data_IF_273524186674
#
_entry.id   IF_273524186674
#
_cell.length_a   1.000
_cell.length_b   1.000
_cell.length_c   1.000
_cell.angle_alpha   90.00
_cell.angle_beta   90.00
_cell.angle_gamma   90.00
#
_symmetry.space_group_name_H-M   'P 1'
#
loop_
_entity.id
_entity.type
_entity.pdbx_description
1 polymer ?
#
# COMPACT_ATOMS: atom_id res chain seq x y z
N UNK A 1 -15.36 -14.41 4.45
CA UNK A 1 -14.61 -15.77 3.60
C UNK A 1 -14.02 -16.61 5.15
N UNK A 2 -12.85 -16.65 5.45
CA UNK A 2 -11.98 -17.04 6.67
C UNK A 2 -12.61 -17.53 7.39
N UNK A 3 -13.38 -16.28 8.22
CA UNK A 3 -13.90 -16.61 9.80
C UNK A 3 -15.17 -17.48 9.11
N UNK A 4 -15.93 -17.08 8.15
CA UNK A 4 -17.57 -17.83 7.71
C UNK A 4 -16.89 -19.42 7.80
N UNK A 5 -15.75 -19.61 6.82
CA UNK A 5 -15.39 -21.35 6.75
C UNK A 5 -14.82 -22.18 8.37
N UNK A 6 -14.71 -21.20 9.02
CA UNK A 6 -13.87 -21.46 10.31
C UNK A 6 -15.22 -21.80 11.67
N UNK A 7 -16.77 -21.12 10.77
CA UNK A 7 -17.70 -20.78 11.92
C UNK A 7 -17.57 -19.86 12.60
N UNK A 8 -16.81 -18.98 12.67
CA UNK A 8 -16.67 -17.30 13.17
C UNK A 8 -17.39 -16.64 13.05
N UNK A 9 -18.23 -16.05 14.54
CA UNK A 9 -18.61 -14.81 13.84
C UNK A 9 -17.71 -13.35 14.01
N UNK A 10 -17.17 -14.00 15.28
CA UNK A 10 -16.70 -12.91 15.50
C UNK A 10 -14.80 -13.05 16.19
N UNK A 11 -14.11 -12.52 16.70
CA UNK A 11 -12.88 -12.70 17.32
C UNK A 11 -12.47 -11.75 18.22
N UNK A 12 -11.76 -11.64 19.39
CA UNK A 12 -10.87 -11.35 20.06
C UNK A 12 -9.54 -9.99 19.73
N UNK A 13 -9.18 -10.44 18.91
CA UNK A 13 -8.14 -10.08 18.46
C UNK A 13 -7.75 -10.01 16.60
N UNK A 14 -7.02 -9.17 15.75
CA UNK A 14 -6.68 -9.27 14.47
C UNK A 14 -5.34 -8.25 14.02
N UNK A 15 -4.49 -8.66 13.26
CA UNK A 15 -2.83 -8.58 13.29
C UNK A 15 -3.30 -8.02 11.52
N UNK A 16 -3.15 -7.46 11.03
CA UNK A 16 -2.44 -7.03 9.72
C UNK A 16 -1.07 -6.75 9.59
N UNK A 17 -0.45 -7.37 9.13
CA UNK A 17 1.19 -7.10 8.27
C UNK A 17 1.00 -6.96 7.12
N UNK A 18 1.01 -5.60 6.48
CA UNK A 18 0.75 -5.02 5.26
C UNK A 18 1.90 -5.11 4.51
N UNK A 19 1.67 -4.82 3.15
CA UNK A 19 2.76 -4.87 2.16
C UNK A 19 3.09 -6.41 1.66
N UNK A 20 4.45 -6.13 1.06
CA UNK A 20 5.41 -7.73 0.63
C UNK A 20 6.15 -8.28 1.53
N UNK A 21 6.08 -9.41 1.49
CA UNK A 21 7.30 -10.28 2.18
C UNK A 21 8.01 -10.35 2.14
N UNK A 22 8.74 -10.82 2.56
CA UNK A 22 10.38 -10.76 2.61
C UNK A 22 10.87 -11.72 1.77
N UNK A 23 10.16 -13.28 1.41
CA UNK A 23 10.23 -14.02 0.63
C UNK A 23 9.89 -13.79 -0.80
N UNK A 24 9.17 -12.82 -1.00
CA UNK A 24 8.55 -11.95 -1.89
C UNK A 24 9.86 -11.05 -2.69
N UNK A 25 10.42 -10.21 -1.82
CA UNK A 25 11.25 -9.34 -1.74
C UNK A 25 12.26 -9.99 -3.05
N UNK A 26 12.78 -11.56 -1.65
CA UNK A 26 14.39 -12.09 -1.86
C UNK A 26 14.19 -13.23 -2.93
N UNK A 27 13.10 -13.34 -3.35
CA UNK A 27 12.96 -14.13 -4.77
C UNK A 27 13.00 -13.12 -5.83
N UNK A 28 14.16 -13.60 -6.52
CA UNK A 28 14.23 -12.12 -8.12
C UNK A 28 12.99 -12.29 -8.64
N UNK A 29 13.08 -13.69 -9.59
CA UNK A 29 11.89 -14.15 -10.59
C UNK A 29 10.18 -13.31 -10.08
N UNK A 30 10.15 -13.10 -8.65
CA UNK A 30 9.12 -12.62 -8.53
C UNK A 30 8.68 -10.99 -9.00
N UNK A 31 9.96 -10.54 -9.62
CA UNK A 31 9.97 -9.02 -10.15
C UNK A 31 9.53 -7.98 -9.13
N UNK A 32 9.54 -8.15 -7.84
CA UNK A 32 9.64 -7.25 -6.95
C UNK A 32 10.34 -5.85 -6.56
N UNK A 33 11.56 -6.66 -7.11
CA UNK A 33 12.83 -6.02 -7.01
C UNK A 33 13.19 -5.13 -7.93
N UNK A 34 13.96 -4.00 -7.78
CA UNK A 34 14.44 -2.99 -8.66
C UNK A 34 16.18 -3.19 -8.75
N UNK A 35 16.47 -4.50 -8.03
CA UNK A 35 18.03 -4.28 -7.46
C UNK A 35 18.77 -5.83 -8.47
N UNK A 36 17.76 -6.76 -8.97
CA UNK A 36 17.83 -7.82 -9.86
C UNK A 36 17.24 -8.07 -11.07
N UNK A 37 17.49 -8.33 -12.01
CA UNK A 37 16.64 -8.71 -13.05
C UNK A 37 16.26 -9.61 -12.91
N UNK A 38 14.76 -9.25 -13.45
CA UNK A 38 13.43 -10.31 -13.31
C UNK A 38 12.10 -10.20 -14.34
N UNK A 39 11.87 -11.27 -14.89
CA UNK A 39 10.31 -10.84 -15.61
C UNK A 39 9.82 -9.62 -14.59
N UNK A 40 8.87 -8.57 -15.33
CA UNK A 40 8.22 -7.43 -14.67
C UNK A 40 6.67 -8.11 -14.66
N UNK A 41 6.68 -8.81 -13.43
CA UNK A 41 5.68 -9.88 -12.58
C UNK A 41 4.56 -9.03 -11.51
N UNK A 42 4.57 -9.11 -10.45
CA UNK A 42 4.80 -8.53 -9.16
C UNK A 42 3.42 -8.61 -8.78
N UNK A 43 2.85 -9.53 -9.01
CA UNK A 43 1.80 -10.19 -8.50
C UNK A 43 2.33 -11.28 -7.08
N UNK A 44 1.05 -10.42 -6.06
CA UNK A 44 1.30 -11.12 -4.85
C UNK A 44 0.26 -12.11 -4.97
N UNK A 45 -0.65 -12.24 -5.91
CA UNK A 45 -1.46 -13.91 -6.10
C UNK A 45 -1.02 -14.10 -7.31
N UNK A 46 -0.44 -14.96 -7.64
CA UNK A 46 0.05 -15.93 -9.17
C UNK A 46 -1.12 -16.02 -9.84
N UNK A 47 -2.24 -16.29 -9.28
CA UNK A 47 -3.64 -16.98 -10.10
C UNK A 47 -3.93 -16.08 -10.73
N UNK A 48 -4.11 -14.47 -10.20
CA UNK A 48 -4.37 -13.13 -11.03
C UNK A 48 -3.85 -13.21 -12.01
N UNK A 49 -4.40 -12.45 -13.29
CA UNK A 49 -4.34 -11.77 -15.21
C UNK A 49 -2.96 -10.72 -14.81
N UNK A 50 -3.87 -9.67 -14.05
CA UNK A 50 -2.82 -8.66 -13.88
C UNK A 50 -1.36 -8.21 -13.08
N UNK A 51 -0.41 -8.53 -14.15
CA UNK A 51 0.98 -8.47 -14.28
C UNK A 51 1.97 -6.80 -14.40
N UNK A 52 2.50 -6.49 -13.74
CA UNK A 52 3.63 -5.36 -14.07
C UNK A 52 3.89 -5.17 -15.74
N UNK A 53 4.21 -6.41 -16.30
CA UNK A 53 4.36 -6.41 -17.94
C UNK A 53 2.97 -5.82 -18.44
N UNK A 54 1.73 -6.14 -18.30
CA UNK A 54 0.27 -5.88 -18.60
C UNK A 54 0.00 -4.51 -18.07
N UNK A 55 1.24 -3.62 -16.94
CA UNK A 55 0.58 -2.17 -16.82
C UNK A 55 1.75 -1.37 -17.89
N UNK A 56 2.65 -2.05 -17.35
CA UNK A 56 3.92 -0.63 -18.38
C UNK A 56 3.55 -1.11 -19.79
N UNK A 57 3.08 -1.96 -20.21
CA UNK A 57 2.92 -2.24 -21.64
C UNK A 57 1.76 -2.21 -22.50
N UNK A 58 0.71 -1.87 -21.85
CA UNK A 58 -1.06 -2.23 -22.37
C UNK A 58 -1.35 -0.72 -21.60
N UNK A 59 -1.40 -0.15 -20.26
CA UNK A 59 -2.12 0.63 -19.98
C UNK A 59 -1.47 2.48 -20.48
N UNK A 60 -2.75 3.07 -20.92
CA UNK A 60 -2.58 4.39 -21.31
C UNK A 60 -1.32 5.18 -21.01
N UNK A 61 -0.97 5.74 -21.31
CA UNK A 61 -0.14 6.92 -20.76
C UNK A 61 -0.48 7.67 -19.35
N UNK A 62 -1.63 8.22 -19.48
CA UNK A 62 -2.53 8.72 -18.63
C UNK A 62 -2.57 8.43 -17.38
N UNK A 63 -3.07 6.71 -17.39
CA UNK A 63 -3.17 6.19 -16.43
C UNK A 63 -1.76 5.18 -15.65
N UNK A 64 -0.85 5.66 -16.44
CA UNK A 64 0.88 5.23 -15.93
C UNK A 64 0.92 6.25 -15.03
N UNK A 65 1.07 7.47 -15.64
CA UNK A 65 1.14 8.43 -14.90
C UNK A 65 0.17 8.91 -13.53
N UNK A 66 -0.75 8.59 -13.32
CA UNK A 66 -1.88 8.58 -12.33
C UNK A 66 -1.16 8.13 -11.17
N UNK A 67 -1.01 6.73 -11.66
CA UNK A 67 -0.55 5.49 -10.87
C UNK A 67 1.08 5.74 -10.44
N UNK A 68 1.80 6.38 -10.85
CA UNK A 68 3.29 6.84 -10.73
C UNK A 68 3.02 8.46 -9.70
N UNK A 69 2.18 9.11 -9.82
CA UNK A 69 1.64 9.94 -8.91
C UNK A 69 1.01 9.87 -7.88
N UNK A 70 -0.05 9.18 -7.72
CA UNK A 70 -1.33 8.71 -6.68
C UNK A 70 -0.37 7.66 -6.03
N UNK A 71 0.12 6.43 -6.84
CA UNK A 71 0.42 5.47 -5.60
C UNK A 71 1.99 5.66 -5.32
N UNK A 72 2.86 6.11 -6.23
CA UNK A 72 4.38 6.45 -5.77
C UNK A 72 4.59 7.20 -4.95
N UNK A 73 4.02 9.06 -5.39
CA UNK A 73 3.86 9.68 -4.95
C UNK A 73 5.80 10.39 -5.81
N UNK A 74 5.47 9.76 -7.12
CA UNK A 74 6.61 10.29 -7.78
C UNK A 74 6.57 11.55 -9.13
N UNK A 75 6.99 12.36 -8.75
CA UNK A 75 7.11 13.59 -8.84
C UNK A 75 7.10 13.74 -10.56
N UNK A 76 7.94 13.18 -10.98
CA UNK A 76 8.59 12.43 -12.47
C UNK A 76 8.15 11.50 -13.06
N UNK A 77 6.49 11.60 -12.35
CA UNK A 77 5.64 10.60 -12.98
C UNK A 77 5.16 11.09 -14.83
N UNK A 78 5.02 11.86 -15.39
CA UNK A 78 4.73 12.26 -16.49
C UNK A 78 5.97 12.60 -17.44
N UNK A 79 6.89 12.31 -16.64
CA UNK A 79 8.48 12.14 -17.81
C UNK A 79 8.65 10.26 -17.85
N UNK A 80 8.38 9.96 -16.88
CA UNK A 80 8.51 8.13 -16.87
C UNK A 80 7.89 7.73 -17.87
N UNK A 81 6.28 7.94 -17.59
CA UNK A 81 5.38 7.37 -18.70
C UNK A 81 5.51 8.00 -19.91
N UNK A 82 5.91 8.71 -19.95
CA UNK A 82 6.29 9.57 -21.54
C UNK A 82 8.04 8.55 -22.30
N UNK A 83 8.47 7.94 -21.25
CA UNK A 83 9.36 7.38 -21.31
C UNK A 83 9.22 5.81 -21.86
N UNK A 84 8.09 5.34 -20.78
CA UNK A 84 7.49 4.07 -21.14
C UNK A 84 6.69 3.99 -22.30
N UNK A 85 6.21 4.96 -22.18
CA UNK A 85 5.63 4.92 -23.87
C UNK A 85 6.29 4.62 -25.31
N UNK A 86 7.45 5.67 -24.94
CA UNK A 86 8.18 5.97 -26.25
C UNK A 86 9.14 4.67 -26.71
N UNK A 87 9.42 3.61 -25.25
CA UNK A 87 10.15 2.37 -25.51
C UNK A 87 9.15 1.57 -25.88
N UNK A 88 8.41 1.35 -25.22
CA UNK A 88 7.44 -0.14 -25.36
C UNK A 88 6.73 0.09 -27.17
N UNK A 89 6.56 0.90 -27.76
CA UNK A 89 6.47 1.71 -28.89
C UNK A 89 7.40 0.76 -30.01
N UNK A 90 8.60 1.26 -29.91
CA UNK A 90 9.83 0.29 -30.36
C UNK A 90 9.80 -1.30 -30.29
N UNK A 91 9.60 -1.87 -28.58
CA UNK A 91 9.77 -3.31 -28.02
C UNK A 91 8.95 -3.60 -27.24
N UNK A 92 8.48 -4.42 -26.51
CA UNK A 92 7.69 -4.14 -25.25
C UNK A 92 8.73 -4.72 -24.13
N UNK A 93 8.73 -4.02 -22.89
CA UNK A 93 9.50 -4.03 -21.92
C UNK A 93 9.36 -5.09 -20.81
N UNK A 94 10.10 -6.33 -20.74
CA UNK A 94 9.90 -7.53 -20.45
C UNK A 94 10.43 -7.47 -19.11
N UNK A 95 11.80 -6.97 -18.51
CA UNK A 95 12.65 -6.81 -17.12
C UNK A 95 12.58 -5.67 -15.90
N UNK A 96 12.37 -5.96 -15.37
CA UNK A 96 13.29 -5.06 -13.87
C UNK A 96 14.16 -4.23 -13.99
N UNK A 97 15.00 -4.32 -14.81
CA UNK A 97 16.15 -3.66 -14.93
C UNK A 97 16.44 -2.67 -16.00
N UNK A 98 15.58 -3.18 -17.23
CA UNK A 98 15.42 -2.77 -18.31
C UNK A 98 14.38 -1.22 -17.37
N UNK A 99 13.48 -1.91 -17.65
CA UNK A 99 12.06 -0.55 -16.62
C UNK A 99 12.96 0.23 -15.86
N UNK A 100 13.86 -0.40 -14.69
CA UNK A 100 14.99 0.78 -14.11
C UNK A 100 14.94 1.71 -14.96
N UNK A 101 15.84 1.18 -16.01
CA UNK A 101 17.13 2.19 -16.87
C UNK A 101 15.45 3.30 -17.53
N UNK A 102 15.00 2.60 -18.24
CA UNK A 102 13.96 3.72 -18.31
C UNK A 102 13.36 4.90 -17.76
N UNK A 103 13.43 4.56 -16.39
CA UNK A 103 12.83 5.31 -15.82
C UNK A 103 14.22 6.50 -15.35
N UNK A 104 15.12 5.97 -14.83
CA UNK A 104 16.22 6.92 -14.65
C UNK A 104 16.87 7.52 -15.88
N UNK A 105 16.66 7.12 -17.16
CA UNK A 105 16.94 7.75 -18.20
C UNK A 105 15.51 9.08 -18.21
N UNK A 106 15.04 9.04 -17.98
CA UNK A 106 13.03 10.11 -17.47
C UNK A 106 13.66 11.07 -16.50
N UNK A 107 14.78 10.55 -15.76
CA UNK A 107 14.62 11.65 -14.34
C UNK A 107 15.81 12.72 -14.75
N UNK A 108 15.71 13.86 -13.99
CA UNK A 108 16.67 15.32 -13.86
C UNK A 108 17.65 14.41 -13.31
N UNK A 109 18.82 15.40 -13.18
CA UNK A 109 20.42 15.04 -12.50
C UNK A 109 19.73 15.09 -10.92
N UNK A 110 19.16 15.76 -10.65
CA UNK A 110 18.55 16.63 -9.09
C UNK A 110 18.19 15.37 -8.46
N UNK A 111 16.95 15.06 -8.60
CA UNK A 111 16.39 13.56 -8.78
C UNK A 111 17.33 12.22 -8.63
N UNK A 112 17.62 12.18 -9.37
CA UNK A 112 18.96 11.20 -9.44
C UNK A 112 19.98 11.11 -8.14
N UNK A 113 19.88 12.52 -7.90
CA UNK A 113 20.98 12.09 -5.86
C UNK A 113 20.25 12.42 -5.12
N UNK A 114 19.18 11.77 -5.07
CA UNK A 114 18.17 11.69 -4.02
C UNK A 114 18.97 10.49 -3.44
N UNK A 115 18.94 10.35 -1.87
CA UNK A 115 19.23 9.00 -1.55
C UNK A 115 18.80 7.55 -1.61
N UNK A 116 17.47 7.80 -2.22
CA UNK A 116 16.39 6.62 -2.51
C UNK A 116 17.10 6.61 -3.87
N UNK A 117 16.67 5.25 -3.86
CA UNK A 117 16.72 4.22 -5.46
C UNK A 117 15.87 5.26 -6.33
N UNK A 118 16.18 5.62 -7.66
CA UNK A 118 15.48 6.22 -8.57
C UNK A 118 13.97 5.25 -8.68
N UNK A 119 14.30 4.47 -9.24
CA UNK A 119 13.21 3.15 -9.06
C UNK A 119 12.21 3.34 -8.05
N UNK A 120 12.19 3.36 -6.81
CA UNK A 120 11.77 2.81 -5.90
C UNK A 120 10.55 3.01 -5.62
N UNK A 121 9.81 4.61 -6.03
CA UNK A 121 8.82 5.17 -5.95
C UNK A 121 7.64 4.62 -7.20
N UNK A 122 8.55 4.45 -8.29
CA UNK A 122 7.84 3.86 -9.79
C UNK A 122 7.74 2.27 -9.38
N UNK A 123 8.32 1.65 -8.72
CA UNK A 123 8.17 0.33 -8.63
C UNK A 123 7.10 0.01 -7.56
N UNK A 124 7.08 0.96 -6.02
CA UNK A 124 5.71 0.79 -4.93
C UNK A 124 4.67 1.32 -6.03
N UNK A 125 4.50 2.17 -6.82
CA UNK A 125 3.07 2.23 -7.60
C UNK A 125 2.55 1.38 -7.93
N UNK A 126 3.34 0.24 -9.53
CA UNK A 126 2.93 -0.40 -10.43
C UNK A 126 2.62 -1.33 -9.27
N UNK A 127 3.72 -2.10 -8.29
CA UNK A 127 3.32 -2.90 -7.22
C UNK A 127 1.90 -2.87 -6.75
N UNK A 128 1.25 -1.86 -6.33
CA UNK A 128 0.34 -1.45 -5.92
C UNK A 128 -1.04 -1.43 -6.40
N UNK A 129 -1.13 -0.90 -7.92
CA UNK A 129 -1.63 -1.25 -9.37
C UNK A 129 -1.51 -2.51 -9.29
N UNK A 130 -1.41 -3.06 -9.26
CA UNK A 130 -1.07 -4.80 -9.73
C UNK A 130 -1.39 -5.68 -8.97
N UNK A 131 -2.07 -5.31 -7.65
CA UNK A 131 -2.21 -5.86 -6.41
C UNK A 131 -3.26 -5.47 -5.84
N UNK A 132 -3.80 -4.32 -6.28
CA UNK A 132 -4.80 -3.45 -5.64
C UNK A 132 -4.98 -3.17 -3.87
N UNK A 133 -3.41 -2.70 -4.01
CA UNK A 133 -2.81 -2.95 -2.31
C UNK A 133 -4.14 -2.05 -1.32
N UNK A 134 -4.30 -1.10 -1.56
CA UNK A 134 -5.08 -0.03 -0.99
C UNK A 134 -6.45 -0.25 -0.76
N UNK A 135 -7.12 -0.74 -1.88
CA UNK A 135 -8.46 -1.33 -1.93
C UNK A 135 -8.48 -1.95 -1.00
N UNK A 136 -7.55 -3.17 -1.08
CA UNK A 136 -7.70 -4.35 -0.19
C UNK A 136 -7.29 -3.83 1.20
N UNK A 137 -6.62 -2.94 1.57
CA UNK A 137 -6.57 -2.35 2.98
C UNK A 137 -7.56 -2.21 3.46
N UNK A 138 -8.42 -1.15 2.42
CA UNK A 138 -9.38 -0.75 3.15
C UNK A 138 -10.66 -1.21 3.60
N UNK A 139 -11.02 -2.35 2.64
CA UNK A 139 -11.85 -3.33 2.72
C UNK A 139 -11.53 -4.22 3.63
N UNK A 140 -10.50 -4.97 3.80
CA UNK A 140 -9.97 -5.43 4.96
C UNK A 140 -10.37 -4.91 6.66
N UNK A 141 -9.62 -3.53 6.50
CA UNK A 141 -9.97 -3.36 7.61
C UNK A 141 -11.43 -3.02 8.12
N UNK A 142 -12.17 -2.35 7.42
CA UNK A 142 -13.25 -2.32 7.96
C UNK A 142 -14.36 -3.62 8.40
N UNK A 143 -13.94 -4.63 7.54
CA UNK A 143 -14.45 -6.00 7.73
C UNK A 143 -13.97 -6.58 9.21
N UNK A 144 -12.36 -6.27 9.42
CA UNK A 144 -12.19 -6.14 10.69
C UNK A 144 -12.79 -5.67 11.65
N UNK A 145 -12.87 -4.20 11.40
CA UNK A 145 -13.75 -3.63 12.62
C UNK A 145 -15.44 -4.56 13.17
N UNK A 146 -16.04 -4.90 11.95
CA UNK A 146 -17.31 -5.04 11.86
C UNK A 146 -17.46 -6.80 12.88
N UNK A 147 -15.98 -7.44 12.90
CA UNK A 147 -16.07 -8.79 12.98
C UNK A 147 -15.22 -9.20 14.67
N UNK A 148 -15.10 -7.98 15.62
CA UNK A 148 -14.32 -7.57 16.24
C UNK A 148 -15.24 -7.66 17.34
N UNK A 149 -15.50 -8.45 18.76
CA UNK A 149 -16.04 -8.92 19.82
C UNK A 149 -16.15 -7.20 20.37
N UNK A 150 -16.63 -6.86 21.43
CA UNK A 150 -16.66 -5.62 22.03
C UNK A 150 -15.25 -6.02 22.64
N UNK A 151 -14.23 -4.99 23.52
CA UNK A 151 -12.87 -4.83 23.58
C UNK A 151 -12.22 -5.57 22.93
N UNK A 152 -12.22 -6.65 21.60
CA UNK A 152 -11.47 -6.51 20.89
C UNK A 152 -10.18 -5.96 20.07
N UNK A 153 -9.20 -6.53 19.78
CA UNK A 153 -8.23 -4.91 19.28
C UNK A 153 -8.11 -5.48 17.51
N UNK A 154 -7.70 -4.41 17.45
CA UNK A 154 -7.15 -4.20 15.51
C UNK A 154 -5.67 -4.02 15.74
N UNK A 155 -4.69 -4.60 14.93
CA UNK A 155 -3.51 -3.92 15.02
C UNK A 155 -3.31 -3.85 13.82
N UNK A 156 -1.91 -3.17 13.38
CA UNK A 156 -1.86 -3.23 11.77
C UNK A 156 -0.65 -2.24 11.71
N UNK A 157 -0.05 -3.15 10.60
CA UNK A 157 1.49 -2.51 10.56
C UNK A 157 1.97 -2.29 9.21
N UNK A 158 2.22 -0.87 8.85
CA UNK A 158 1.75 -0.45 7.53
C UNK A 158 3.51 0.12 7.03
N UNK A 159 4.25 -0.10 6.17
CA UNK A 159 5.25 0.42 5.39
C UNK A 159 5.72 0.91 5.09
N UNK A 160 4.73 2.25 3.99
CA UNK A 160 4.50 3.55 3.56
C UNK A 160 3.37 4.37 3.62
N UNK A 161 3.55 5.95 3.12
CA UNK A 161 2.88 6.60 3.93
C UNK A 161 1.42 6.72 3.57
N UNK A 162 1.04 6.05 1.91
CA UNK A 162 -0.21 5.69 1.68
C UNK A 162 -1.16 4.79 2.59
N UNK A 163 -0.10 3.33 2.97
CA UNK A 163 -1.20 2.42 4.04
C UNK A 163 -1.82 3.12 5.18
N UNK A 164 -0.41 4.23 5.90
CA UNK A 164 -0.86 4.62 7.29
C UNK A 164 -1.76 5.93 7.10
N UNK A 165 -1.95 6.01 5.81
CA UNK A 165 -2.84 7.26 5.80
C UNK A 165 -4.42 6.35 5.18
N UNK A 166 -4.66 5.50 5.11
CA UNK A 166 -5.70 4.85 4.90
C UNK A 166 -6.41 4.44 6.28
N UNK A 167 -5.40 3.55 7.25
CA UNK A 167 -5.25 3.28 8.32
C UNK A 167 -5.58 3.75 9.18
N UNK A 168 -4.99 5.16 9.43
CA UNK A 168 -5.59 6.78 9.82
C UNK A 168 -7.17 7.16 9.77
N UNK A 169 -7.39 7.09 8.55
CA UNK A 169 -8.56 7.09 8.52
C UNK A 169 -9.83 6.95 8.36
N UNK A 170 -9.46 5.06 8.14
CA UNK A 170 -10.31 4.20 8.37
C UNK A 170 -10.38 4.06 10.22
N UNK A 171 -9.72 3.89 10.98
CA UNK A 171 -9.82 4.36 12.46
C UNK A 171 -10.32 5.41 12.74
N UNK A 172 -10.11 6.88 12.05
CA UNK A 172 -11.17 8.33 12.10
C UNK A 172 -12.11 7.88 11.82
N UNK A 173 -12.60 7.21 10.88
CA UNK A 173 -14.24 7.52 10.98
C UNK A 173 -14.95 6.45 11.71
N UNK A 174 -14.34 5.28 11.98
CA UNK A 174 -14.80 4.51 12.29
C UNK A 174 -15.22 4.74 14.00
N UNK A 175 -14.05 5.92 14.52
CA UNK A 175 -14.15 6.21 16.18
C UNK A 175 -15.22 7.43 15.73
N UNK A 176 -15.34 7.97 14.95
CA UNK A 176 -16.61 9.33 14.59
C UNK A 176 -17.83 8.76 15.75
N UNK A 177 -18.38 9.51 16.16
CA UNK A 177 -19.72 9.56 17.08
C UNK A 177 -20.73 10.19 15.86
N UNK A 178 -21.53 10.89 16.75
CA UNK A 178 -22.73 11.66 15.84
C UNK A 178 -22.04 12.21 14.75
N UNK A 179 -22.64 12.27 13.48
CA UNK A 179 -22.30 12.90 12.25
C UNK A 179 -23.75 14.06 11.92
N UNK A 180 -24.44 14.53 12.72
CA UNK A 180 -25.14 15.62 12.54
C UNK A 180 -24.22 16.94 12.45
N UNK A 181 -24.78 17.48 11.58
CA UNK A 181 -24.17 19.19 11.64
C UNK A 181 -24.13 19.70 13.03
N UNK A 182 -23.55 20.76 13.30
CA UNK A 182 -23.09 21.20 14.99
C UNK A 182 -24.36 22.18 15.09
N UNK A 183 -24.93 22.53 14.12
CA UNK A 183 -26.37 23.33 14.60
C UNK A 183 -27.55 22.38 14.87
N UNK A 184 -27.60 21.80 14.80
CA UNK A 184 -28.49 20.82 15.39
C UNK A 184 -28.42 20.78 17.24
N UNK A 185 -29.83 20.79 17.28
CA UNK A 185 -29.95 20.97 19.39
C UNK A 185 -30.06 19.09 19.55
N UNK A 186 -30.12 18.03 18.59
CA UNK A 186 -30.70 16.74 18.97
C UNK A 186 -29.60 16.12 17.95
N UNK A 187 -29.08 15.28 18.48
CA UNK A 187 -28.67 14.01 17.27
C UNK A 187 -30.15 13.20 17.13
N UNK A 188 -29.88 13.32 15.39
CA UNK A 188 -30.82 12.49 14.86
C UNK A 188 -30.30 11.32 13.81
N UNK A 189 -28.64 11.31 14.15
CA UNK A 189 -28.04 10.40 12.76
C UNK A 189 -28.15 9.04 13.68
N UNK A 190 -28.12 8.66 14.84
CA UNK A 190 -28.12 7.49 15.64
C UNK A 190 -27.02 6.83 15.56
N UNK A 191 -25.82 7.47 14.86
CA UNK A 191 -23.99 7.16 14.21
C UNK A 191 -23.66 7.17 15.80
N UNK A 192 -22.62 5.74 16.03
CA UNK A 192 -22.06 5.67 17.24
C UNK A 192 -20.83 5.19 17.12
N UNK A 193 -19.24 5.60 17.66
CA UNK A 193 -18.39 5.10 17.27
C UNK A 193 -18.04 3.34 17.38
N UNK A 194 -18.02 2.98 16.50
CA UNK A 194 -17.33 1.37 16.61
C UNK A 194 -16.33 0.65 17.56
N UNK A 195 -15.09 2.04 16.98
CA UNK A 195 -13.99 1.95 17.48
C UNK A 195 -13.55 2.94 18.40
N UNK A 196 -12.57 2.33 19.59
CA UNK A 196 -11.39 3.53 19.99
C UNK A 196 -10.52 3.49 19.82
N UNK A 197 -9.69 4.45 19.22
CA UNK A 197 -8.33 4.38 18.67
C UNK A 197 -7.01 4.53 19.87
N UNK A 198 -6.52 3.36 20.54
CA UNK A 198 -5.62 3.44 21.69
C UNK A 198 -4.44 3.88 20.51
N UNK A 199 -3.93 4.01 19.97
CA UNK A 199 -2.62 4.69 19.82
C UNK A 199 -2.83 6.20 18.70
N UNK A 200 -2.65 7.07 19.15
CA UNK A 200 -3.00 8.53 18.52
C UNK A 200 -2.03 9.02 17.63
N UNK A 201 -0.59 8.72 17.93
CA UNK A 201 0.27 8.34 16.90
C UNK A 201 1.04 7.15 16.61
N UNK A 202 1.58 6.38 15.66
CA UNK A 202 2.08 5.57 15.29
C UNK A 202 2.94 4.94 16.47
N UNK A 203 3.12 3.94 16.84
CA UNK A 203 4.45 3.34 17.38
C UNK A 203 5.05 3.00 16.54
N UNK A 204 6.62 3.40 16.12
CA UNK A 204 7.67 2.99 15.55
C UNK A 204 8.76 2.56 16.01
N UNK A 205 9.31 1.78 14.93
CA UNK A 205 10.33 0.97 15.43
C UNK A 205 11.66 1.70 16.38
N UNK A 206 12.22 0.82 17.06
CA UNK A 206 13.63 1.68 18.08
C UNK A 206 14.72 1.75 17.15
N UNK A 207 15.57 2.14 17.42
CA UNK A 207 16.78 2.49 16.89
C UNK A 207 17.96 0.96 16.67
N UNK A 208 17.60 0.22 17.93
CA UNK A 208 18.05 -1.08 18.27
C UNK A 208 16.98 -2.21 16.66
N UNK A 209 15.97 -2.38 16.96
CA UNK A 209 15.36 -2.94 16.14
C UNK A 209 15.66 -2.54 14.83
N UNK A 210 15.34 -1.31 14.17
CA UNK A 210 16.45 -0.67 12.65
C UNK A 210 17.95 -1.47 12.79
N UNK A 211 18.57 -1.59 13.52
CA UNK A 211 20.04 -1.99 13.40
C UNK A 211 20.00 -3.46 13.19
N UNK A 212 19.17 -4.61 13.86
CA UNK A 212 18.69 -5.81 14.03
C UNK A 212 18.08 -5.83 12.49
N UNK A 213 16.81 -5.28 11.82
CA UNK A 213 15.84 -5.33 11.36
C UNK A 213 16.10 -4.19 10.64
N UNK A 214 16.99 -3.62 9.32
CA UNK A 214 16.58 -2.38 8.65
C UNK A 214 15.12 -2.54 8.54
N UNK A 215 14.24 -3.80 7.28
CA UNK A 215 13.24 -3.74 7.16
C UNK A 215 11.89 -2.82 7.86
N UNK A 216 12.57 -2.96 8.89
CA UNK A 216 11.59 -2.40 10.34
C UNK A 216 11.83 -0.88 9.88
N UNK A 217 12.03 -0.23 9.70
CA UNK A 217 13.01 1.40 9.40
C UNK A 217 11.41 2.23 9.14
N UNK A 218 10.37 1.38 7.68
CA UNK A 218 9.58 2.01 7.84
C UNK A 218 8.09 1.72 8.50
N UNK A 219 8.34 0.97 9.47
CA UNK A 219 7.32 0.48 9.86
C UNK A 219 6.76 1.24 10.93
N UNK A 220 4.83 1.08 10.57
CA UNK A 220 4.24 2.23 11.78
C UNK A 220 3.13 1.14 12.08
N UNK A 221 3.21 0.81 13.75
CA UNK A 221 2.23 0.11 14.02
C UNK A 221 0.92 1.14 14.74
N UNK A 222 -0.36 0.88 14.12
CA UNK A 222 -1.55 1.55 14.90
C UNK A 222 -2.17 0.86 15.44
N UNK A 223 -2.86 0.74 16.20
CA UNK A 223 -4.04 -0.27 17.25
C UNK A 223 -5.75 0.65 17.88
N UNK A 224 -6.60 -0.11 17.79
CA UNK A 224 -7.83 0.54 17.70
C UNK A 224 -8.38 -0.95 18.61
N UNK A 225 -9.15 -0.49 19.45
CA UNK A 225 -10.12 -1.33 20.12
C UNK A 225 -12.01 -1.24 19.79
N UNK A 226 -12.77 -2.22 20.00
CA UNK A 226 -14.13 -2.11 19.24
C UNK A 226 -14.70 -1.94 20.61
N UNK A 227 -15.61 -0.82 20.60
CA UNK A 227 -16.64 -0.57 21.77
C UNK A 227 -17.79 -1.20 22.06
#
# INVERSE_FOLDING_TARGET
AILTALGLDRIDGMLFDLGVSSPQLDDAERGFSYMADAPLDMRMDRDQSLTAYEIVNNWPREELKSILYEYGEERCAPQIAAAIERVRTDHPIETTLELVDIIRSAMPPSALREKQHPAKRSFQAIRIAVNDELGAVRQGMEAAIDHLNPGGRLVVITFHSLEDRIVKNVFQDAAKGCTCPPSFPVCVCGHKPKIKILTKKPIIATREEVEENPRSRSAKLRVAEHV
#
